data_IF_711301722858
#
_entry.id   IF_711301722858
#
_cell.length_a   1.000
_cell.length_b   1.000
_cell.length_c   1.000
_cell.angle_alpha   90.00
_cell.angle_beta   90.00
_cell.angle_gamma   90.00
#
_symmetry.space_group_name_H-M   'P 1'
#
loop_
_entity.id
_entity.type
_entity.pdbx_description
1 polymer ?
#
# COMPACT_ATOMS: atom_id res chain seq x y z
N UNK A 1 -3.67 -29.62 -12.94
CA UNK A 1 -2.65 -28.31 -14.05
C UNK A 1 -2.43 -27.56 -12.56
N UNK A 2 -1.42 -27.28 -12.72
CA UNK A 2 -0.79 -26.20 -11.34
C UNK A 2 -1.34 -24.66 -11.67
N UNK A 3 -2.14 -23.60 -10.84
CA UNK A 3 -2.39 -22.50 -11.47
C UNK A 3 -1.25 -21.92 -10.59
N UNK A 4 -1.40 -20.57 -12.14
CA UNK A 4 -0.11 -20.00 -11.36
C UNK A 4 0.05 -18.94 -10.10
N UNK A 5 -1.24 -19.18 -9.37
CA UNK A 5 -1.55 -18.77 -8.06
C UNK A 5 -0.92 -19.55 -7.06
N UNK A 6 -0.39 -21.01 -7.33
CA UNK A 6 0.22 -21.89 -6.70
C UNK A 6 1.40 -21.89 -6.16
N UNK A 7 2.40 -20.49 -6.89
CA UNK A 7 3.66 -19.94 -6.85
C UNK A 7 3.30 -18.35 -6.59
N UNK A 8 2.69 -17.68 -6.60
CA UNK A 8 2.37 -16.40 -6.31
C UNK A 8 2.33 -15.92 -5.04
N UNK A 9 2.45 -15.15 -4.07
CA UNK A 9 2.26 -15.40 -2.65
C UNK A 9 1.71 -14.01 -2.78
N UNK A 10 0.71 -13.84 -2.91
CA UNK A 10 -0.33 -12.82 -3.57
C UNK A 10 -0.43 -12.09 -2.11
N UNK A 11 -0.63 -12.44 -0.94
CA UNK A 11 -0.24 -11.58 0.31
C UNK A 11 0.41 -10.45 0.51
N UNK A 12 2.04 -11.39 0.04
CA UNK A 12 2.83 -10.55 0.29
C UNK A 12 3.05 -9.80 -1.08
N UNK A 13 2.75 -10.24 -2.35
CA UNK A 13 2.90 -9.03 -3.22
C UNK A 13 1.91 -8.10 -3.08
N UNK A 14 1.04 -8.17 -2.68
CA UNK A 14 -0.03 -6.87 -2.42
C UNK A 14 0.53 -5.80 -0.98
N UNK A 15 1.43 -6.65 -0.26
CA UNK A 15 1.95 -6.04 0.70
C UNK A 15 3.07 -5.15 0.47
N UNK A 16 4.06 -6.14 -0.33
CA UNK A 16 5.32 -5.20 -1.02
C UNK A 16 4.85 -4.58 -2.16
N UNK A 17 3.67 -4.57 -2.92
CA UNK A 17 3.21 -3.66 -3.72
C UNK A 17 2.65 -2.55 -3.39
N UNK A 18 1.93 -2.37 -2.30
CA UNK A 18 1.18 -1.05 -1.56
C UNK A 18 2.33 -0.42 -0.82
N UNK A 19 3.27 -1.32 -0.07
CA UNK A 19 4.81 -0.39 0.60
C UNK A 19 5.51 0.71 0.00
N UNK A 20 5.72 -0.41 -1.28
CA UNK A 20 6.56 0.45 -2.60
C UNK A 20 6.35 1.57 -3.30
N UNK A 21 4.93 1.53 -3.06
CA UNK A 21 3.91 2.14 -3.99
C UNK A 21 4.05 3.56 -2.92
N UNK A 22 3.53 3.40 -1.40
CA UNK A 22 3.55 4.38 -0.41
C UNK A 22 5.37 5.22 -0.17
N UNK A 23 6.04 4.16 -0.41
CA UNK A 23 7.33 4.44 -0.08
C UNK A 23 8.13 5.51 -1.16
N UNK A 24 7.50 4.30 -2.56
CA UNK A 24 8.15 5.94 -3.60
C UNK A 24 7.45 7.48 -3.98
N UNK A 25 6.23 7.24 -3.49
CA UNK A 25 5.46 8.69 -3.03
C UNK A 25 5.94 9.43 -2.04
N UNK A 26 5.81 8.75 -1.35
CA UNK A 26 6.66 9.19 0.16
C UNK A 26 7.93 9.85 0.05
N UNK A 27 8.67 9.20 -0.44
CA UNK A 27 10.54 9.81 -0.76
C UNK A 27 10.83 10.58 -1.74
N UNK A 28 9.79 11.00 -3.07
CA UNK A 28 9.41 11.53 -3.56
C UNK A 28 8.98 12.96 -2.96
N UNK A 29 8.37 13.23 -2.37
CA UNK A 29 8.01 14.17 -1.93
C UNK A 29 8.51 14.43 -0.30
N UNK A 30 9.17 14.01 -0.08
CA UNK A 30 10.44 14.76 0.75
C UNK A 30 11.60 15.23 -0.41
N UNK A 31 12.22 14.65 -0.75
CA UNK A 31 13.30 14.91 -1.83
C UNK A 31 12.93 15.99 -2.63
N UNK A 32 11.29 16.41 -3.06
CA UNK A 32 11.16 17.33 -3.86
C UNK A 32 9.66 17.62 -4.12
N UNK A 33 9.55 18.02 -2.79
CA UNK A 33 7.76 18.64 -2.70
C UNK A 33 7.22 19.78 -4.08
N UNK A 34 8.17 20.72 -4.38
CA UNK A 34 7.52 21.45 -5.47
C UNK A 34 7.29 20.58 -6.51
N UNK A 35 8.28 19.95 -6.79
CA UNK A 35 7.89 19.46 -8.22
C UNK A 35 6.82 18.43 -8.12
N UNK A 36 6.65 17.36 -7.27
CA UNK A 36 5.70 16.99 -6.78
C UNK A 36 4.23 17.70 -6.70
N UNK A 37 4.24 18.87 -6.12
CA UNK A 37 3.06 20.09 -6.20
C UNK A 37 2.41 20.24 -7.70
N UNK A 38 4.08 20.52 -8.96
CA UNK A 38 3.53 20.71 -9.61
C UNK A 38 2.73 19.55 -10.60
N UNK A 39 3.08 18.42 -10.14
CA UNK A 39 2.56 17.15 -10.58
C UNK A 39 0.59 17.21 -10.84
N UNK A 40 0.21 17.60 -9.56
CA UNK A 40 -1.20 17.64 -9.29
C UNK A 40 -1.65 19.35 -9.40
N UNK A 41 -0.97 20.11 -9.97
CA UNK A 41 -1.46 21.55 -10.07
C UNK A 41 -2.07 21.04 -11.70
N UNK A 42 -3.55 21.53 -11.54
CA UNK A 42 -4.31 21.74 -12.84
C UNK A 42 -3.64 22.35 -14.14
N UNK A 43 -3.26 21.67 -14.98
CA UNK A 43 -3.12 22.73 -16.31
C UNK A 43 -3.28 24.18 -16.67
N UNK A 44 -4.73 23.81 -16.99
CA UNK A 44 -5.45 25.59 -16.57
C UNK A 44 -4.46 26.67 -16.07
N UNK A 45 -4.04 26.15 -14.63
CA UNK A 45 -3.80 26.89 -13.51
C UNK A 45 -2.09 27.56 -13.92
N UNK A 46 -1.19 26.93 -14.83
CA UNK A 46 -0.64 27.20 -15.86
C UNK A 46 0.74 27.09 -14.49
N UNK A 47 2.10 27.40 -14.86
CA UNK A 47 3.24 27.64 -14.14
C UNK A 47 3.09 28.28 -12.70
N UNK A 48 2.64 28.16 -11.82
CA UNK A 48 2.36 28.70 -10.51
C UNK A 48 3.05 27.88 -9.41
N UNK A 49 4.29 28.51 -8.83
CA UNK A 49 5.40 28.24 -7.74
C UNK A 49 4.63 27.93 -6.48
N UNK A 50 4.82 26.48 -5.93
CA UNK A 50 3.75 25.91 -4.61
C UNK A 50 4.40 26.66 -3.53
N UNK A 51 3.10 27.52 -3.02
CA UNK A 51 3.38 28.25 -1.50
C UNK A 51 3.41 27.23 -0.24
N UNK A 52 3.45 28.11 0.77
CA UNK A 52 4.06 27.09 1.69
C UNK A 52 3.14 26.46 2.56
N UNK A 53 2.00 26.49 2.56
CA UNK A 53 1.11 25.53 2.82
C UNK A 53 0.70 24.40 1.69
N UNK A 54 1.47 24.19 0.76
CA UNK A 54 1.24 23.28 -0.25
C UNK A 54 2.47 22.20 -0.04
N UNK A 55 3.23 23.04 0.22
CA UNK A 55 4.44 22.26 0.17
C UNK A 55 4.69 21.98 1.81
N UNK A 56 4.19 22.40 3.08
CA UNK A 56 3.84 21.71 4.41
C UNK A 56 3.02 20.62 4.29
N UNK A 57 2.15 20.57 3.40
CA UNK A 57 1.15 19.85 3.48
C UNK A 57 1.43 18.51 2.44
N UNK A 58 2.11 18.63 1.85
CA UNK A 58 3.03 17.15 0.88
C UNK A 58 4.10 16.82 1.47
N UNK A 59 4.49 17.32 2.30
CA UNK A 59 5.94 16.92 3.25
C UNK A 59 5.46 16.15 4.28
N UNK A 60 3.58 16.39 5.15
CA UNK A 60 3.38 15.88 6.56
C UNK A 60 2.89 14.63 5.43
N UNK A 61 1.95 14.87 4.47
CA UNK A 61 1.55 13.77 3.69
C UNK A 61 2.56 12.57 3.38
N UNK A 62 3.97 13.09 3.37
CA UNK A 62 5.23 12.11 2.94
C UNK A 62 5.56 11.29 3.82
N UNK A 63 5.85 11.84 5.19
CA UNK A 63 6.11 11.34 6.45
C UNK A 63 5.07 10.14 6.52
N UNK A 64 3.48 10.68 6.58
CA UNK A 64 2.65 9.44 6.94
C UNK A 64 2.71 8.46 5.54
N UNK A 65 2.95 8.32 4.45
CA UNK A 65 3.36 7.62 3.90
C UNK A 65 4.33 6.51 4.32
N UNK A 66 5.42 7.21 4.20
CA UNK A 66 6.64 6.54 4.75
C UNK A 66 5.98 5.73 6.04
N UNK A 67 6.03 6.19 6.90
CA UNK A 67 4.99 5.53 8.03
C UNK A 67 4.12 4.07 8.16
N UNK A 68 2.96 4.26 6.82
CA UNK A 68 2.45 3.48 6.50
C UNK A 68 3.09 2.24 6.05
N UNK A 69 4.21 2.71 4.57
CA UNK A 69 4.93 1.44 3.65
C UNK A 69 5.94 1.20 4.75
N UNK A 70 6.60 1.46 6.30
CA UNK A 70 7.31 0.80 7.07
C UNK A 70 6.32 -0.38 8.16
N UNK A 71 5.20 0.48 8.24
CA UNK A 71 3.79 -0.55 9.20
C UNK A 71 3.73 -1.54 8.36
N UNK A 72 3.36 -1.38 6.98
CA UNK A 72 3.36 -2.52 6.29
C UNK A 72 4.58 -3.98 6.28
N UNK A 73 5.90 -3.41 6.19
CA UNK A 73 6.83 -3.76 6.41
C UNK A 73 6.98 -4.95 7.70
N UNK A 74 6.71 -4.28 7.78
CA UNK A 74 6.52 -4.53 10.00
C UNK A 74 5.88 -6.30 10.09
N UNK A 75 4.71 -5.92 10.06
CA UNK A 75 3.09 -6.48 10.04
C UNK A 75 3.09 -7.89 8.99
N UNK A 76 3.85 -8.28 8.40
CA UNK A 76 4.45 -8.29 6.97
C UNK A 76 5.61 -9.56 7.63
N UNK A 77 6.20 -9.42 8.63
CA UNK A 77 7.75 -10.28 8.91
C UNK A 77 8.75 -10.08 8.04
N UNK A 78 8.32 -8.83 7.41
CA UNK A 78 9.27 -9.01 5.97
C UNK A 78 11.02 -8.11 6.59
N UNK A 79 10.90 -7.78 7.21
CA UNK A 79 12.08 -7.66 8.39
C UNK A 79 12.03 -8.04 9.88
N UNK A 80 13.38 -8.56 10.00
CA UNK A 80 13.80 -9.53 10.88
C UNK A 80 13.48 -8.08 12.42
N UNK A 81 12.51 -7.93 12.90
CA UNK A 81 12.78 -6.89 14.08
C UNK A 81 13.59 -7.45 15.24
N UNK A 82 14.11 -6.90 16.19
CA UNK A 82 14.38 -7.02 17.46
C UNK A 82 13.53 -7.54 18.38
N UNK A 83 13.41 -8.81 19.35
CA UNK A 83 12.78 -9.12 19.84
C UNK A 83 12.32 -8.15 21.23
N UNK A 84 12.81 -6.89 21.11
CA UNK A 84 12.50 -5.69 22.62
C UNK A 84 11.28 -4.78 21.60
N UNK A 85 11.44 -5.27 20.78
CA UNK A 85 10.41 -3.96 19.44
C UNK A 85 9.31 -4.92 18.91
N UNK A 86 9.70 -6.59 19.30
CA UNK A 86 8.49 -7.21 18.59
C UNK A 86 7.60 -7.64 19.88
N UNK A 87 5.97 -7.78 19.26
CA UNK A 87 4.87 -8.14 20.69
C UNK A 87 4.18 -6.86 21.20
N UNK A 88 2.87 -6.91 20.82
CA UNK A 88 2.16 -6.47 21.43
C UNK A 88 0.66 -7.28 21.24
N UNK A 89 0.05 -7.48 22.28
CA UNK A 89 -1.04 -7.89 22.68
C UNK A 89 -2.21 -7.92 23.69
N UNK A 90 -3.43 -7.72 22.85
CA UNK A 90 -4.34 -7.46 23.99
C UNK A 90 -4.76 -8.33 24.85
N UNK A 91 -4.47 -9.33 24.61
CA UNK A 91 -4.76 -10.85 25.33
C UNK A 91 -3.23 -11.83 25.38
N UNK A 92 -3.29 -12.13 26.62
CA UNK A 92 -2.06 -13.36 26.97
C UNK A 92 -2.26 -14.38 26.38
N UNK A 93 -3.33 -14.54 25.11
CA UNK A 93 -3.28 -15.98 24.54
C UNK A 93 -3.82 -15.27 22.97
N UNK A 94 -2.38 -15.54 22.97
CA UNK A 94 -2.14 -15.78 21.05
C UNK A 94 -1.89 -16.83 20.82
N UNK A 95 -2.49 -17.56 19.98
CA UNK A 95 -1.78 -19.10 20.22
C UNK A 95 -0.67 -18.72 19.02
N UNK A 96 0.12 -19.26 19.15
CA UNK A 96 1.79 -19.56 18.52
C UNK A 96 1.62 -19.67 16.87
N UNK A 97 0.69 -20.33 16.35
CA UNK A 97 0.12 -20.77 15.10
C UNK A 97 -0.66 -19.56 14.45
N UNK A 98 -1.05 -18.81 14.92
CA UNK A 98 -1.64 -17.43 14.38
C UNK A 98 -0.22 -16.38 14.27
N UNK A 99 0.30 -16.75 12.84
CA UNK A 99 1.69 -15.88 12.61
C UNK A 99 1.05 -14.33 12.34
N UNK A 100 -0.29 -14.41 11.63
CA UNK A 100 -0.88 -12.91 11.67
C UNK A 100 -1.86 -12.35 11.53
N UNK A 101 -2.14 -12.40 12.68
CA UNK A 101 -3.58 -12.12 13.43
C UNK A 101 -4.62 -10.58 12.41
N UNK A 102 -3.46 -9.81 11.79
CA UNK A 102 -4.15 -8.53 11.48
C UNK A 102 -3.57 -8.57 10.00
N UNK A 103 -3.81 -9.24 9.52
CA UNK A 103 -3.25 -9.42 7.93
C UNK A 103 -4.75 -8.92 6.53
N UNK A 104 -5.67 -9.76 7.46
CA UNK A 104 -6.91 -9.50 6.00
C UNK A 104 -7.01 -7.68 6.38
N UNK A 105 -7.24 -7.77 8.08
CA UNK A 105 -7.17 -5.86 8.62
C UNK A 105 -6.36 -5.17 7.98
N UNK A 106 -5.19 -5.04 7.61
CA UNK A 106 -4.54 -4.67 7.29
C UNK A 106 -4.57 -4.37 5.30
N UNK A 107 -4.90 -5.23 5.28
CA UNK A 107 -5.37 -5.71 3.51
C UNK A 107 -6.14 -4.65 3.20
N UNK A 108 -7.37 -4.88 4.00
CA UNK A 108 -8.79 -3.87 4.03
C UNK A 108 -8.41 -2.36 4.21
N UNK A 109 -8.11 -2.22 5.34
CA UNK A 109 -6.91 -0.46 5.60
C UNK A 109 -6.80 -0.10 4.12
N UNK A 110 -5.79 -0.75 3.90
CA UNK A 110 -4.55 0.06 2.58
C UNK A 110 -5.74 0.10 1.71
N UNK A 111 -6.54 -1.04 1.39
CA UNK A 111 -7.47 -0.97 -0.16
C UNK A 111 -8.53 -0.08 0.14
N UNK A 112 -8.81 0.67 1.58
CA UNK A 112 -9.59 2.12 1.37
C UNK A 112 -9.12 2.80 1.46
N UNK A 113 -7.84 3.02 1.96
CA UNK A 113 -7.09 4.48 1.40
C UNK A 113 -6.75 3.99 0.29
N UNK A 114 -6.22 3.01 -0.77
CA UNK A 114 -6.19 3.28 -2.15
C UNK A 114 -7.44 3.54 -3.05
N UNK A 115 -8.57 2.94 -2.78
CA UNK A 115 -10.03 3.68 -2.83
C UNK A 115 -10.11 5.55 -3.05
N UNK A 116 -9.98 5.73 -1.27
CA UNK A 116 -10.21 6.93 -0.76
C UNK A 116 -9.24 7.94 -2.13
N UNK A 117 -7.51 7.54 -2.22
CA UNK A 117 -7.09 8.54 -2.67
C UNK A 117 -6.83 8.25 -4.47
N UNK A 118 -7.50 6.99 -5.05
CA UNK A 118 -7.81 6.75 -6.38
C UNK A 118 -8.82 7.92 -6.41
N UNK A 119 -10.18 8.00 -6.10
CA UNK A 119 -11.11 8.99 -5.96
C UNK A 119 -11.24 10.59 -5.95
N UNK A 120 -9.97 10.85 -5.16
CA UNK A 120 -9.10 12.22 -5.18
C UNK A 120 -8.39 12.34 -6.61
N UNK A 121 -7.42 11.37 -7.02
CA UNK A 121 -6.83 11.44 -8.73
C UNK A 121 -7.84 11.61 -9.85
N UNK A 122 -9.23 10.70 -9.28
CA UNK A 122 -10.41 10.87 -10.71
C UNK A 122 -11.10 11.92 -10.38
N UNK A 123 -11.22 12.16 -9.49
CA UNK A 123 -11.80 13.67 -8.97
C UNK A 123 -11.38 14.93 -10.34
N UNK A 124 -10.06 14.33 -10.40
CA UNK A 124 -9.25 15.66 -11.35
C UNK A 124 -8.70 15.17 -12.38
N UNK A 125 -8.44 13.77 -12.89
CA UNK A 125 -8.72 13.09 -14.10
C UNK A 125 -9.50 13.38 -15.08
N UNK A 126 -10.59 13.43 -14.36
CA UNK A 126 -12.07 13.34 -15.62
C UNK A 126 -12.21 14.85 -15.74
N UNK A 127 -11.57 15.72 -15.58
CA UNK A 127 -11.45 17.11 -16.02
C UNK A 127 -10.18 17.42 -16.97
N UNK A 128 -10.92 17.85 -18.32
CA UNK A 128 -9.69 17.62 -19.12
C UNK A 128 -9.02 18.95 -18.69
N UNK A 129 -9.33 20.23 -18.07
CA UNK A 129 -8.67 21.13 -17.65
C UNK A 129 -7.48 20.91 -16.58
N UNK A 130 -7.86 19.90 -15.64
CA UNK A 130 -7.18 18.93 -14.33
C UNK A 130 -6.35 17.81 -15.24
N UNK A 131 -6.05 17.05 -15.68
CA UNK A 131 -5.84 16.11 -16.57
C UNK A 131 -4.43 16.21 -16.48
N UNK A 132 -3.52 15.41 -15.68
CA UNK A 132 -2.35 15.67 -15.69
C UNK A 132 -1.35 13.44 -15.55
N UNK A 133 -0.74 13.71 -16.16
CA UNK A 133 0.20 12.13 -16.60
C UNK A 133 0.23 11.37 -15.00
N UNK A 134 0.24 12.34 -13.70
CA UNK A 134 0.61 11.97 -12.43
C UNK A 134 -0.99 11.34 -12.04
N UNK A 135 -1.77 12.14 -12.66
CA UNK A 135 -3.75 11.63 -12.47
C UNK A 135 -3.88 10.15 -12.72
N UNK A 136 -3.62 10.20 -14.18
CA UNK A 136 -3.38 8.60 -14.97
C UNK A 136 -2.65 7.62 -13.69
N UNK A 137 -1.42 7.82 -13.33
CA UNK A 137 -0.89 6.94 -12.50
C UNK A 137 -1.22 6.78 -11.18
N UNK A 138 -2.08 7.89 -10.69
CA UNK A 138 -2.91 8.23 -9.48
C UNK A 138 -4.72 7.01 -9.64
N UNK A 139 -4.94 7.41 -10.90
CA UNK A 139 -6.29 6.53 -10.80
C UNK A 139 -6.18 4.94 -10.95
N UNK A 140 -4.94 4.43 -12.22
CA UNK A 140 -5.00 3.02 -12.44
C UNK A 140 -3.83 2.50 -11.57
N UNK A 141 -2.95 3.10 -10.69
CA UNK A 141 -2.46 2.38 -9.97
C UNK A 141 -2.98 2.71 -8.39
N UNK A 142 -4.03 2.77 -8.12
CA UNK A 142 -4.94 2.43 -6.96
C UNK A 142 -5.70 1.75 -7.47
N UNK A 143 -6.40 1.65 -8.57
CA UNK A 143 -7.46 0.34 -9.10
C UNK A 143 -6.47 -1.13 -9.11
N UNK A 144 -4.81 -1.09 -9.60
CA UNK A 144 -4.31 -2.14 -9.82
C UNK A 144 -3.99 -2.50 -7.87
N UNK A 145 -4.20 -1.44 -7.41
CA UNK A 145 -3.61 -1.86 -5.90
C UNK A 145 -4.78 -2.20 -5.20
N UNK A 146 -6.25 -2.05 -5.84
CA UNK A 146 -7.59 -2.54 -4.84
C UNK A 146 -7.67 -3.75 -5.44
N UNK A 147 -7.45 -4.21 -6.80
CA UNK A 147 -7.48 -5.44 -7.87
C UNK A 147 -6.87 -6.07 -7.20
N UNK A 148 -5.34 -6.18 -7.11
CA UNK A 148 -4.13 -6.88 -5.91
C UNK A 148 -4.61 -7.38 -4.52
N UNK A 149 -5.66 -6.22 -3.62
CA UNK A 149 -6.00 -6.38 -2.62
C UNK A 149 -6.99 -7.69 -2.44
N UNK A 150 -7.76 -7.23 -3.51
CA UNK A 150 -8.85 -8.57 -3.56
C UNK A 150 -8.19 -10.56 -3.55
N UNK A 151 -7.60 -9.92 -4.82
CA UNK A 151 -6.23 -11.29 -4.89
C UNK A 151 -5.66 -11.50 -3.40
N UNK A 152 -5.24 -10.80 -2.87
CA UNK A 152 -4.60 -11.31 -1.63
C UNK A 152 -5.77 -11.84 -0.45
N UNK A 153 -7.12 -11.03 -0.17
CA UNK A 153 -8.42 -11.83 0.36
C UNK A 153 -8.79 -13.34 0.07
N UNK A 154 -8.93 -13.00 -1.05
CA UNK A 154 -9.64 -14.37 -2.12
C UNK A 154 -8.48 -15.56 -1.56
N UNK A 155 -7.10 -15.52 -2.23
CA UNK A 155 -6.77 -16.54 -2.89
C UNK A 155 -5.01 -16.63 -1.64
N UNK A 156 -4.77 -15.54 -0.87
CA UNK A 156 -3.23 -15.16 -0.27
C UNK A 156 -3.53 -15.40 1.42
N UNK A 157 -4.45 -15.54 2.06
CA UNK A 157 -5.29 -15.83 3.47
C UNK A 157 -5.32 -16.93 3.36
N UNK A 158 -5.55 -18.01 2.75
CA UNK A 158 -5.94 -19.45 3.07
C UNK A 158 -4.76 -19.88 3.70
N UNK A 159 -5.07 -20.86 4.62
CA UNK A 159 -4.38 -21.53 5.42
C UNK A 159 -3.72 -23.04 4.66
N UNK A 160 -2.90 -22.70 4.46
CA UNK A 160 -1.77 -23.55 3.65
C UNK A 160 -1.64 -24.95 4.40
N UNK A 161 -1.85 -25.19 5.56
CA UNK A 161 -1.21 -26.16 6.16
C UNK A 161 -1.75 -27.30 6.26
N UNK A 162 -2.56 -27.50 5.58
CA UNK A 162 -3.34 -28.64 5.16
C UNK A 162 -2.61 -29.58 3.53
N UNK A 163 -1.83 -28.74 3.15
CA UNK A 163 -1.45 -29.34 2.14
C UNK A 163 -0.11 -29.54 2.14
N UNK A 164 0.62 -29.17 3.59
CA UNK A 164 2.16 -29.29 3.52
C UNK A 164 2.43 -30.97 4.26
N UNK A 165 1.30 -31.22 5.07
CA UNK A 165 0.77 -32.08 5.69
C UNK A 165 0.67 -33.64 4.69
N UNK A 166 0.23 -33.35 3.41
CA UNK A 166 0.27 -34.10 2.38
C UNK A 166 1.06 -34.27 1.89
N UNK A 167 2.10 -33.66 1.60
CA UNK A 167 3.10 -33.62 0.89
C UNK A 167 4.57 -34.38 1.94
N UNK A 168 4.53 -34.15 3.36
CA UNK A 168 4.83 -35.13 4.17
C UNK A 168 4.56 -36.69 3.97
N UNK A 169 3.33 -37.01 3.39
CA UNK A 169 2.47 -37.96 3.82
C UNK A 169 3.23 -39.23 2.24
N UNK A 170 3.44 -38.49 1.46
CA UNK A 170 3.80 -38.87 0.30
C UNK A 170 5.43 -39.32 -0.14
#
# INVERSE_FOLDING_TARGET
>A
MSSILQYANTYHAYVFGTSFWYALRGIVRVIDPATVCGWFRPPVHGYVEPNDLELYTTRTDAFSLLALAAILLAVSDAVPLPAGVTGSSLSDYVPSTYKKPYARAVVVITMLHHIATGIGAWSHWKLDSHHTVAMDIGVYGNIGLVLLGIAALAYGLQDRSGVTEQMKKA
#
